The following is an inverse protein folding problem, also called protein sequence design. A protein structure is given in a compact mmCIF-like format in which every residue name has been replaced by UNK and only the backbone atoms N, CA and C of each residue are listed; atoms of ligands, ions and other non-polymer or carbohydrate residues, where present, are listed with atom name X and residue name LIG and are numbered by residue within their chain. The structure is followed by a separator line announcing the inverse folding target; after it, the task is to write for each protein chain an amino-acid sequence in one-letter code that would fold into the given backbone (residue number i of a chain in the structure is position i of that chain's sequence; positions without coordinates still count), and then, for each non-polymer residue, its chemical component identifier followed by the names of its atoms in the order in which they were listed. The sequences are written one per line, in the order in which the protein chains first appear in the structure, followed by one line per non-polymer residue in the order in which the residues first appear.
data_IF_389308393013
#
_entry.id   IF_389308393013
#
_cell.length_a   1.000
_cell.length_b   1.000
_cell.length_c   1.000
_cell.angle_alpha   90.00
_cell.angle_beta   90.00
_cell.angle_gamma   90.00
#
_symmetry.space_group_name_H-M   'P 1'
#
loop_
_entity.id
_entity.type
_entity.pdbx_description
1 polymer ?
#
# COMPACT_ATOMS: atom_id res chain seq x y z
N UNK A 1 1.71 23.98 -21.21
CA UNK A 1 2.52 22.73 -21.03
C UNK A 1 1.70 22.39 -20.03
N UNK A 2 0.97 21.49 -19.92
CA UNK A 2 0.38 20.80 -18.66
C UNK A 2 1.38 19.82 -18.13
N UNK A 3 2.42 20.30 -16.96
CA UNK A 3 3.10 19.28 -16.31
C UNK A 3 2.28 19.66 -14.57
N UNK A 4 1.15 18.48 -14.92
CA UNK A 4 0.18 18.73 -13.53
C UNK A 4 0.60 17.66 -12.27
N UNK A 5 1.32 17.06 -12.36
CA UNK A 5 2.04 15.98 -11.89
C UNK A 5 1.13 14.84 -11.95
N UNK A 6 1.89 13.58 -11.08
CA UNK A 6 0.62 12.51 -10.88
C UNK A 6 0.17 13.12 -9.29
N UNK A 7 -1.73 12.18 -9.06
CA UNK A 7 -2.44 12.36 -7.65
C UNK A 7 -2.09 10.88 -7.13
N UNK A 8 -1.57 11.11 -5.67
CA UNK A 8 -1.27 10.06 -5.15
C UNK A 8 -2.17 8.80 -5.19
N UNK A 9 -1.59 7.97 -4.92
CA UNK A 9 -2.29 6.05 -4.69
C UNK A 9 -3.48 6.46 -3.90
N UNK A 10 -3.75 7.42 -2.49
CA UNK A 10 -4.47 7.23 -1.51
C UNK A 10 -5.84 8.26 -2.44
N UNK A 11 -5.33 9.28 -2.80
CA UNK A 11 -6.75 10.13 -3.79
C UNK A 11 -7.46 9.14 -4.65
N UNK A 12 -6.24 8.17 -5.44
CA UNK A 12 -7.06 7.24 -6.13
C UNK A 12 -7.96 6.07 -5.62
N UNK A 13 -7.40 6.16 -4.49
CA UNK A 13 -8.26 5.29 -3.63
C UNK A 13 -9.80 5.58 -3.15
N UNK A 14 -9.70 6.64 -2.67
CA UNK A 14 -10.60 7.78 -2.20
C UNK A 14 -11.85 7.88 -3.48
N UNK A 15 -11.37 8.27 -4.65
CA UNK A 15 -11.89 8.91 -5.63
C UNK A 15 -13.23 7.38 -5.99
N UNK A 16 -12.02 6.13 -5.97
CA UNK A 16 -13.12 4.78 -6.52
C UNK A 16 -13.47 4.07 -5.41
N UNK A 17 -13.30 4.27 -4.28
CA UNK A 17 -13.75 2.91 -3.25
C UNK A 17 -13.80 4.20 -1.90
N UNK A 18 -13.93 4.93 -2.14
CA UNK A 18 -14.74 6.23 -1.03
C UNK A 18 -13.82 6.58 -0.13
N UNK A 19 -13.93 7.58 0.97
CA UNK A 19 -12.65 8.32 1.49
C UNK A 19 -12.26 7.65 2.49
N UNK A 20 -13.45 6.27 2.95
CA UNK A 20 -13.55 6.14 4.46
C UNK A 20 -12.63 4.80 4.48
N UNK A 21 -12.94 4.17 3.27
CA UNK A 21 -11.35 2.89 2.56
C UNK A 21 -10.45 3.47 2.18
N UNK A 22 -10.25 4.79 2.17
CA UNK A 22 -8.89 5.15 2.02
C UNK A 22 -8.10 5.95 2.85
N UNK A 23 -9.03 6.10 4.18
CA UNK A 23 -8.78 6.32 5.23
C UNK A 23 -8.18 5.12 6.27
N UNK A 24 -8.98 4.08 5.74
CA UNK A 24 -8.72 2.84 6.75
C UNK A 24 -7.81 2.08 6.48
N UNK A 25 -7.35 1.93 5.03
CA UNK A 25 -5.96 1.96 4.47
C UNK A 25 -4.96 2.30 4.85
N UNK A 26 -3.95 3.48 5.06
CA UNK A 26 -3.42 4.69 5.56
C UNK A 26 -2.52 4.93 4.09
N UNK A 27 -1.60 5.50 4.82
CA UNK A 27 -0.57 5.76 3.65
C UNK A 27 0.00 4.68 2.51
N UNK A 28 -0.47 5.04 1.15
CA UNK A 28 0.39 4.14 -0.02
C UNK A 28 1.66 4.86 -0.03
N UNK A 29 2.68 4.16 -0.40
CA UNK A 29 4.13 4.60 -0.51
C UNK A 29 4.40 4.96 0.73
N UNK A 30 6.37 5.32 0.85
CA UNK A 30 6.97 6.11 1.82
C UNK A 30 7.52 5.36 2.53
N UNK A 31 8.45 5.45 3.12
CA UNK A 31 9.26 4.28 4.35
C UNK A 31 8.96 4.96 5.72
N UNK A 32 8.54 6.39 5.62
CA UNK A 32 8.51 6.94 7.44
C UNK A 32 10.02 7.49 7.84
N UNK A 33 10.43 8.07 6.69
CA UNK A 33 12.03 8.76 6.86
C UNK A 33 11.75 9.73 7.74
N UNK A 34 11.11 10.32 7.94
CA UNK A 34 10.52 11.84 9.24
C UNK A 34 11.02 12.79 8.23
N UNK A 35 11.26 12.77 6.82
CA UNK A 35 11.34 14.08 5.99
C UNK A 35 10.37 14.63 5.50
N UNK A 36 9.98 15.61 4.95
CA UNK A 36 8.96 16.75 4.89
C UNK A 36 8.62 15.99 4.10
N UNK A 37 8.39 14.94 2.75
CA UNK A 37 7.70 14.34 1.85
C UNK A 37 7.00 12.91 2.47
N UNK A 38 7.81 12.23 3.44
CA UNK A 38 7.60 11.44 4.08
C UNK A 38 7.88 10.87 5.46
N UNK A 39 6.63 11.66 6.08
CA UNK A 39 6.60 11.89 7.58
C UNK A 39 6.41 10.64 8.09
N UNK A 40 6.83 10.27 9.16
CA UNK A 40 7.34 9.14 10.00
C UNK A 40 5.84 8.71 10.45
N UNK A 41 5.75 7.69 11.15
CA UNK A 41 6.98 6.93 11.50
C UNK A 41 7.42 6.03 10.90
N UNK A 42 8.53 5.48 10.71
CA UNK A 42 9.33 4.48 10.12
C UNK A 42 9.04 3.24 10.24
N UNK A 43 8.89 2.60 8.76
CA UNK A 43 8.22 0.92 8.56
C UNK A 43 8.81 0.00 8.57
N UNK A 44 10.57 0.67 8.13
CA UNK A 44 11.21 -0.41 7.44
C UNK A 44 11.13 -1.26 6.39
N UNK A 45 9.50 -0.96 5.46
CA UNK A 45 9.10 -1.23 4.57
C UNK A 45 8.66 -0.36 3.64
N UNK A 46 7.96 -0.67 2.26
CA UNK A 46 6.93 0.53 1.36
C UNK A 46 5.39 0.52 2.63
N UNK A 47 5.48 1.09 2.67
CA UNK A 47 3.51 1.44 2.88
C UNK A 47 2.74 0.95 2.33
N UNK A 48 1.77 -0.50 2.69
CA UNK A 48 0.91 -0.85 1.98
C UNK A 48 1.09 -1.25 0.16
N UNK A 49 2.29 -1.32 0.07
CA UNK A 49 2.58 -1.76 -1.13
C UNK A 49 3.42 -3.21 -1.15
N UNK A 50 2.12 -3.96 -2.28
CA UNK A 50 2.23 -5.61 -2.12
C UNK A 50 2.33 -6.53 -1.02
N UNK A 51 1.85 -5.62 -0.13
CA UNK A 51 1.16 -6.49 1.29
C UNK A 51 0.15 -6.35 1.33
N UNK A 52 -0.66 -7.28 2.32
CA UNK A 52 -2.20 -6.64 2.65
C UNK A 52 -2.05 -5.43 3.31
N UNK A 53 -3.55 -5.04 3.45
CA UNK A 53 -3.68 -3.46 4.34
C UNK A 53 -4.81 -3.87 5.16
N UNK A 54 -4.70 -2.47 6.36
CA UNK A 54 -6.14 -2.55 6.64
C UNK A 54 -7.14 -2.64 6.15
N UNK A 55 -7.36 -2.84 5.38
CA UNK A 55 -8.76 -3.16 4.37
C UNK A 55 -8.44 -4.77 3.92
N UNK A 56 -9.51 -5.77 3.88
CA UNK A 56 -9.48 -6.73 3.89
C UNK A 56 -9.56 -6.71 2.47
N UNK A 57 -8.86 -7.74 1.50
CA UNK A 57 -8.59 -8.46 0.72
C UNK A 57 -8.31 -7.43 -0.43
N UNK A 58 -7.61 -6.32 -0.32
CA UNK A 58 -7.30 -5.25 -1.32
C UNK A 58 -4.95 -5.06 -0.75
N UNK A 59 -5.00 -5.18 -2.15
CA UNK A 59 -3.70 -5.37 -2.19
C UNK A 59 -3.43 -3.63 -3.26
N UNK A 60 -1.88 -3.09 -2.95
CA UNK A 60 -1.69 -2.14 -4.13
C UNK A 60 -0.66 -2.71 -4.89
N UNK A 61 -0.49 -2.79 -6.11
CA UNK A 61 0.53 -2.95 -7.05
C UNK A 61 1.36 -1.77 -7.76
N UNK A 62 2.39 -2.20 -8.18
CA UNK A 62 3.12 -0.27 -9.10
C UNK A 62 4.34 -0.03 -8.92
N UNK A 63 4.72 0.83 -9.26
CA UNK A 63 6.22 1.27 -9.12
C UNK A 63 7.08 1.10 -10.37
N UNK A 64 8.02 1.21 -10.63
CA UNK A 64 8.80 1.31 -11.80
C UNK A 64 9.24 -0.35 -12.22
N UNK A 65 9.78 -0.77 -13.13
CA UNK A 65 10.06 -2.11 -13.98
C UNK A 65 10.51 -3.07 -12.88
N UNK A 66 11.97 -2.40 -12.29
CA UNK A 66 12.47 -3.28 -11.43
C UNK A 66 11.70 -3.74 -9.96
N UNK A 67 10.84 -2.80 -9.91
CA UNK A 67 9.74 -2.91 -8.45
C UNK A 67 8.71 -3.62 -8.76
N UNK A 68 8.05 -3.32 -9.62
CA UNK A 68 7.15 -4.52 -10.34
C UNK A 68 7.54 -5.73 -10.89
N UNK A 69 8.81 -6.12 -11.11
CA UNK A 69 9.18 -7.52 -12.05
C UNK A 69 9.66 -8.40 -10.38
N UNK A 70 10.15 -7.62 -9.25
CA UNK A 70 10.49 -8.54 -7.89
C UNK A 70 9.06 -8.36 -7.57
N UNK A 71 8.14 -7.52 -6.99
CA UNK A 71 7.10 -7.83 -6.03
C UNK A 71 5.87 -8.53 -6.87
N UNK A 72 5.67 -8.76 -7.97
CA UNK A 72 4.70 -9.45 -8.44
C UNK A 72 4.88 -10.96 -8.21
N UNK A 73 5.99 -11.44 -7.79
CA UNK A 73 5.91 -13.24 -7.70
C UNK A 73 5.48 -12.98 -6.35
N UNK A 74 5.68 -12.39 -5.38
CA UNK A 74 5.65 -12.22 -3.80
C UNK A 74 3.90 -11.76 -3.67
N UNK A 75 3.42 -10.97 -4.44
CA UNK A 75 2.05 -10.71 -4.53
C UNK A 75 1.15 -12.14 -5.19
N UNK A 76 1.41 -12.48 -5.76
CA UNK A 76 1.13 -13.36 -6.72
C UNK A 76 0.77 -14.77 -5.64
N UNK A 77 1.95 -15.05 -5.43
CA UNK A 77 1.81 -16.12 -4.23
C UNK A 77 1.29 -15.70 -3.06
N UNK A 78 0.51 -14.61 -2.69
CA UNK A 78 -0.11 -14.35 -1.56
C UNK A 78 -1.16 -14.57 -1.48
N UNK A 79 -1.73 -14.19 -2.44
CA UNK A 79 -2.94 -14.23 -3.67
C UNK A 79 -3.64 -15.65 -3.42
N UNK A 80 -2.76 -16.16 -4.40
CA UNK A 80 -2.56 -17.91 -4.76
C UNK A 80 -3.09 -18.85 -3.66
N UNK A 81 -2.21 -18.37 -2.44
CA UNK A 81 -2.30 -19.17 -1.25
C UNK A 81 -3.42 -18.92 -0.45
N UNK A 82 -4.13 -17.64 -0.67
CA UNK A 82 -5.33 -17.39 -0.09
C UNK A 82 -6.52 -18.16 -0.89
N UNK A 83 -6.40 -18.04 -2.30
CA UNK A 83 -7.35 -18.60 -2.92
C UNK A 83 -7.10 -20.04 -2.79
N UNK A 84 -6.57 -20.87 -2.24
CA UNK A 84 -6.30 -22.12 -2.08
C UNK A 84 -6.83 -22.65 -0.98
N UNK A 85 -6.98 -21.80 0.27
CA UNK A 85 -7.63 -22.03 1.77
C UNK A 85 -6.37 -21.99 2.25
N UNK A 86 -5.27 -21.98 1.64
CA UNK A 86 -3.55 -21.95 3.06
C UNK A 86 -4.18 -20.83 3.34
N UNK A 87 -3.45 -20.89 4.83
CA UNK A 87 -3.11 -20.12 5.78
C UNK A 87 -2.56 -18.94 5.63
N UNK A 88 -2.65 -17.61 5.53
CA UNK A 88 -1.46 -16.79 5.48
C UNK A 88 -1.56 -15.59 6.71
N UNK A 89 -1.19 -16.32 7.85
CA UNK A 89 -1.31 -15.45 8.84
C UNK A 89 -0.20 -13.97 8.23
N UNK A 90 -1.01 -12.86 8.91
CA UNK A 90 -0.24 -11.50 8.87
C UNK A 90 0.22 -10.97 10.04
N UNK A 91 1.62 -11.33 10.37
CA UNK A 91 2.25 -11.01 11.59
C UNK A 91 1.80 -9.53 12.32
N UNK A 92 1.99 -8.75 10.93
CA UNK A 92 2.03 -7.21 11.45
C UNK A 92 1.10 -6.57 10.27
N UNK A 93 0.61 -5.64 10.84
CA UNK A 93 -0.16 -4.31 10.06
C UNK A 93 0.16 -3.21 10.71
N UNK A 94 0.37 -2.38 9.85
CA UNK A 94 1.18 -0.94 10.30
C UNK A 94 -0.30 -0.10 10.74
N UNK A 95 -0.05 0.64 11.76
CA UNK A 95 -0.91 1.80 12.27
C UNK A 95 -1.36 3.02 11.36
N UNK A 96 -2.29 3.39 11.24
CA UNK A 96 -2.80 4.41 10.17
C UNK A 96 -2.76 5.53 10.81
N UNK A 97 -1.29 6.32 10.35
CA UNK A 97 -0.87 7.95 10.82
C UNK A 97 -1.08 8.94 10.21
N UNK A 98 -1.89 8.94 9.53
CA UNK A 98 -2.28 10.11 8.67
C UNK A 98 -3.48 10.99 8.72
N UNK A 99 -4.44 9.82 9.66
CA UNK A 99 -5.60 10.63 10.30
C UNK A 99 -5.75 11.79 11.25
N UNK A 100 -4.44 12.08 12.21
CA UNK A 100 -3.87 12.92 12.90
C UNK A 100 -3.40 14.20 12.69
#
# INVERSE_FOLDING_TARGET
VYATSYGSMNGRAADLMGQELADKVGKVWGLGSGTAKDPGPWEGEQRNMWKPTQQENLWFHGGNLHQSRHYSLYLALQLKARYEGIPTPVYGLQAVHHLQ
#
